data_IF_085909062605
#
_entry.id   IF_085909062605
#
_cell.length_a   1.000
_cell.length_b   1.000
_cell.length_c   1.000
_cell.angle_alpha   90.00
_cell.angle_beta   90.00
_cell.angle_gamma   90.00
#
_symmetry.space_group_name_H-M   'P 1'
#
loop_
_entity.id
_entity.type
_entity.pdbx_description
1 polymer ?
#
# COMPACT_ATOMS: atom_id res chain seq x y z
N UNK A 1 -19.63 8.77 1.68
CA UNK A 1 -19.07 10.31 1.46
C UNK A 1 -19.16 11.05 2.72
N UNK A 2 -20.40 10.99 2.97
CA UNK A 2 -20.39 12.28 4.28
C UNK A 2 -20.11 12.20 5.32
N UNK A 3 -20.85 10.41 5.92
CA UNK A 3 -19.64 9.77 7.43
C UNK A 3 -18.62 10.05 7.62
N UNK A 4 -17.48 9.73 6.40
CA UNK A 4 -16.54 9.72 6.75
C UNK A 4 -15.84 11.61 6.97
N UNK A 5 -16.72 12.11 6.28
CA UNK A 5 -16.56 13.84 6.24
C UNK A 5 -16.73 13.96 7.58
N UNK A 6 -17.94 13.66 8.39
CA UNK A 6 -18.76 13.72 9.55
C UNK A 6 -17.45 13.54 10.66
N UNK A 7 -17.34 12.41 10.80
CA UNK A 7 -16.57 11.85 11.92
C UNK A 7 -14.53 12.45 11.63
N UNK A 8 -14.31 12.59 10.49
CA UNK A 8 -13.52 13.92 9.62
C UNK A 8 -13.08 15.43 10.60
N UNK A 9 -14.70 15.80 10.69
CA UNK A 9 -15.25 17.20 11.17
C UNK A 9 -14.79 16.66 13.00
N UNK A 10 -15.42 15.76 13.30
CA UNK A 10 -15.23 15.35 14.75
C UNK A 10 -14.11 15.38 15.30
N UNK A 11 -12.97 14.93 14.92
CA UNK A 11 -11.78 14.49 15.52
C UNK A 11 -10.20 15.36 15.05
N UNK A 12 -9.70 16.62 15.88
CA UNK A 12 -8.42 16.63 15.22
C UNK A 12 -8.03 17.72 15.01
N UNK A 13 -5.99 18.73 15.27
CA UNK A 13 -5.33 19.71 15.12
C UNK A 13 -5.78 19.42 13.31
N UNK A 14 -5.46 20.93 12.83
CA UNK A 14 -4.73 21.44 11.72
C UNK A 14 -4.80 20.27 10.64
N UNK A 15 -3.29 19.54 11.66
CA UNK A 15 -2.74 18.15 10.58
C UNK A 15 -3.61 17.11 10.34
N UNK A 16 -4.69 17.36 11.30
CA UNK A 16 -5.37 16.20 10.93
C UNK A 16 -6.74 16.31 9.75
N UNK A 17 -6.71 17.57 9.35
CA UNK A 17 -7.84 17.90 8.45
C UNK A 17 -6.96 18.00 6.90
N UNK A 18 -6.04 18.63 7.15
CA UNK A 18 -4.83 18.49 5.91
C UNK A 18 -4.62 16.93 5.40
N UNK A 19 -4.26 16.08 6.41
CA UNK A 19 -4.16 14.81 6.04
C UNK A 19 -5.29 13.87 5.66
N UNK A 20 -6.66 14.27 5.77
CA UNK A 20 -7.73 13.85 5.78
C UNK A 20 -8.15 14.33 4.25
N UNK A 21 -7.72 15.60 4.13
CA UNK A 21 -7.88 16.45 2.56
C UNK A 21 -6.79 15.39 1.56
N UNK A 22 -5.60 15.28 2.05
CA UNK A 22 -4.87 14.42 0.74
C UNK A 22 -5.43 13.21 0.82
N UNK A 23 -5.55 12.05 1.89
CA UNK A 23 -6.75 11.29 1.52
C UNK A 23 -7.64 11.38 1.15
N UNK A 24 -8.85 12.20 0.95
CA UNK A 24 -9.76 11.88 0.02
C UNK A 24 -9.36 12.46 -1.40
N UNK A 25 -8.56 13.44 -1.39
CA UNK A 25 -8.11 13.62 -2.72
C UNK A 25 -7.39 12.62 -3.70
N UNK A 26 -6.61 11.59 -3.04
CA UNK A 26 -6.11 10.29 -3.19
C UNK A 26 -7.09 9.21 -3.25
N UNK A 27 -7.94 9.10 -2.83
CA UNK A 27 -9.21 8.35 -3.34
C UNK A 27 -10.24 9.17 -4.14
N UNK A 28 -10.12 10.60 -4.89
CA UNK A 28 -10.86 11.08 -5.98
C UNK A 28 -10.11 10.65 -6.78
N UNK A 29 -8.95 10.16 -6.43
CA UNK A 29 -8.03 10.03 -7.90
C UNK A 29 -8.11 8.75 -8.33
N UNK A 30 -8.72 7.76 -7.65
CA UNK A 30 -8.61 6.34 -7.84
C UNK A 30 -10.42 6.15 -7.91
N UNK A 31 -10.82 6.80 -7.97
CA UNK A 31 -12.52 6.75 -8.01
C UNK A 31 -12.71 7.63 -9.78
N UNK A 32 -12.06 8.62 -9.65
CA UNK A 32 -12.62 9.46 -11.06
C UNK A 32 -10.98 10.07 -11.83
N UNK A 33 -10.17 9.14 -11.55
CA UNK A 33 -8.79 9.43 -12.36
C UNK A 33 -7.93 10.58 -12.40
N UNK A 34 -8.09 11.61 -12.02
CA UNK A 34 -7.96 12.83 -11.66
C UNK A 34 -6.64 12.78 -11.71
N UNK A 35 -5.55 13.95 -12.03
CA UNK A 35 -4.04 14.37 -11.61
C UNK A 35 -3.78 14.68 -10.17
N UNK A 36 -3.21 14.51 -9.11
CA UNK A 36 -2.85 15.19 -7.96
C UNK A 36 -1.48 16.43 -8.72
N UNK A 37 -2.29 17.92 -8.49
CA UNK A 37 -1.65 18.31 -8.65
C UNK A 37 -0.14 19.05 -7.63
N UNK A 38 0.65 19.97 -7.99
CA UNK A 38 2.08 19.98 -7.29
C UNK A 38 1.30 20.45 -5.66
N UNK A 39 1.94 20.28 -4.99
CA UNK A 39 1.43 20.51 -3.12
C UNK A 39 1.11 21.91 -2.99
N UNK A 40 -0.23 22.13 -2.47
CA UNK A 40 -0.86 23.35 -2.42
C UNK A 40 -0.09 23.92 -1.18
N UNK A 41 -0.59 25.13 -1.88
CA UNK A 41 0.43 26.62 -0.57
C UNK A 41 -0.26 26.42 0.90
N UNK A 42 -1.44 25.73 0.77
CA UNK A 42 -2.06 25.09 2.60
C UNK A 42 -1.42 24.28 2.95
N UNK A 43 -0.42 23.24 2.22
CA UNK A 43 0.09 22.73 2.89
C UNK A 43 1.27 22.87 3.33
N UNK A 44 1.41 23.80 4.33
CA UNK A 44 2.39 24.48 4.94
C UNK A 44 2.94 22.88 5.67
N UNK A 45 4.42 23.16 5.18
CA UNK A 45 5.14 21.79 5.38
C UNK A 45 6.20 21.84 6.91
N UNK A 46 6.30 23.21 7.53
CA UNK A 46 6.55 23.11 8.52
C UNK A 46 6.63 22.27 9.97
N UNK A 47 6.15 21.20 9.68
CA UNK A 47 6.07 19.96 10.74
C UNK A 47 6.52 18.59 9.26
N UNK A 48 7.52 18.05 9.85
CA UNK A 48 8.24 16.86 9.13
C UNK A 48 6.87 15.44 9.19
N UNK A 49 6.15 15.59 10.09
CA UNK A 49 4.89 14.36 10.48
C UNK A 49 4.06 14.52 9.00
N UNK A 50 3.48 16.04 9.08
CA UNK A 50 2.47 16.18 7.67
C UNK A 50 3.21 15.90 6.16
N UNK A 51 4.28 16.35 6.30
CA UNK A 51 5.29 16.01 5.12
C UNK A 51 5.39 14.16 4.86
N UNK A 52 5.23 13.78 5.93
CA UNK A 52 5.73 12.35 5.51
C UNK A 52 4.01 11.66 5.27
N UNK A 53 3.26 12.15 5.91
CA UNK A 53 1.73 11.52 6.10
C UNK A 53 0.94 11.74 4.09
N UNK A 54 1.40 12.70 3.40
CA UNK A 54 0.94 13.28 2.56
C UNK A 54 1.81 12.64 1.46
N UNK A 55 3.09 12.17 1.89
CA UNK A 55 3.94 11.74 0.70
C UNK A 55 3.32 9.96 1.08
N UNK A 56 3.36 9.55 2.27
CA UNK A 56 2.62 8.27 2.13
C UNK A 56 1.45 8.10 1.54
N UNK A 57 0.53 8.67 0.98
CA UNK A 57 -0.97 8.47 0.64
C UNK A 57 -0.29 8.84 -1.34
N UNK A 58 0.68 9.32 -1.59
CA UNK A 58 1.35 9.57 -2.75
C UNK A 58 1.39 7.83 -3.04
N UNK A 59 2.38 7.37 -2.61
CA UNK A 59 2.70 6.43 -2.33
C UNK A 59 1.87 5.34 -2.50
N UNK A 60 0.99 5.35 -1.44
CA UNK A 60 -0.26 4.19 -1.69
C UNK A 60 -0.86 4.20 -3.31
N UNK A 61 -1.17 5.53 -3.55
CA UNK A 61 -2.06 5.34 -4.90
C UNK A 61 -0.87 5.14 -5.70
N UNK A 62 0.53 4.94 -6.38
CA UNK A 62 1.25 4.41 -6.89
C UNK A 62 1.68 3.15 -6.94
N UNK A 63 1.47 2.51 -5.59
CA UNK A 63 1.92 0.89 -5.36
C UNK A 63 0.13 0.68 -5.64
N UNK A 64 -0.66 1.07 -5.60
CA UNK A 64 -2.29 0.68 -6.19
C UNK A 64 -2.18 0.41 -7.62
N UNK A 65 -1.74 1.47 -8.10
CA UNK A 65 -1.46 1.30 -9.95
C UNK A 65 -0.51 0.33 -10.27
N UNK A 66 0.09 0.29 -9.37
CA UNK A 66 1.36 -0.96 -9.81
C UNK A 66 2.54 0.32 -10.27
N UNK A 67 2.76 1.39 -9.96
CA UNK A 67 3.90 2.43 -10.36
C UNK A 67 5.16 2.25 -9.65
N UNK A 68 5.04 1.16 -9.17
CA UNK A 68 6.29 0.79 -7.93
C UNK A 68 7.54 1.18 -8.34
N UNK A 69 8.23 1.63 -9.34
CA UNK A 69 9.69 2.43 -9.55
C UNK A 69 9.25 4.13 -9.37
N UNK A 70 7.94 4.28 -9.31
CA UNK A 70 7.77 6.20 -9.19
C UNK A 70 7.17 5.73 -7.98
N UNK A 71 6.86 5.17 -6.72
CA UNK A 71 6.70 4.92 -5.73
C UNK A 71 7.86 4.89 -4.76
N UNK A 72 8.56 3.71 -4.92
CA UNK A 72 10.04 3.98 -4.81
C UNK A 72 10.96 5.24 -4.72
N UNK A 73 10.68 6.22 -5.75
CA UNK A 73 11.84 6.79 -6.07
C UNK A 73 10.95 8.36 -4.86
N UNK A 74 9.95 8.27 -4.49
CA UNK A 74 9.51 8.99 -3.30
C UNK A 74 9.78 8.60 -2.31
N UNK A 75 9.52 7.31 -1.59
CA UNK A 75 10.32 6.55 -0.86
C UNK A 75 11.90 6.39 0.00
N UNK A 76 12.33 6.14 -1.14
CA UNK A 76 13.46 6.32 -0.92
C UNK A 76 14.25 7.41 -0.08
N UNK A 77 14.28 8.79 -0.33
CA UNK A 77 14.65 9.80 0.66
C UNK A 77 13.98 10.17 1.76
N UNK A 78 12.89 9.59 2.40
CA UNK A 78 12.46 9.02 3.48
C UNK A 78 12.65 7.80 4.19
N UNK A 79 13.65 7.38 3.64
CA UNK A 79 13.87 5.73 4.26
C UNK A 79 14.49 6.21 5.62
N UNK A 80 15.30 7.21 6.24
CA UNK A 80 16.45 6.69 7.04
C UNK A 80 15.46 7.66 8.52
N UNK A 81 14.50 8.62 8.39
CA UNK A 81 13.80 9.24 9.52
C UNK A 81 12.63 8.80 10.00
N UNK A 82 11.59 8.03 8.26
CA UNK A 82 10.01 8.02 8.69
C UNK A 82 9.79 7.30 10.23
N UNK A 83 10.81 6.51 11.36
CA UNK A 83 10.08 5.70 12.01
C UNK A 83 9.80 6.85 12.92
N UNK A 84 10.49 7.81 13.32
CA UNK A 84 10.79 9.15 14.26
C UNK A 84 9.47 10.13 13.96
N UNK A 85 9.57 10.16 12.61
CA UNK A 85 8.73 11.32 12.37
C UNK A 85 7.23 11.05 12.08
N UNK A 86 6.92 9.17 12.03
CA UNK A 86 5.64 8.86 12.06
C UNK A 86 5.19 8.31 13.77
N UNK A 87 6.02 8.12 14.69
CA UNK A 87 5.65 7.81 15.60
C UNK A 87 4.43 7.84 16.53
N UNK A 88 3.88 6.75 16.73
CA UNK A 88 2.56 6.57 17.26
C UNK A 88 1.37 7.43 16.63
N UNK A 89 1.73 7.95 15.13
CA UNK A 89 0.69 8.47 13.57
C UNK A 89 0.35 6.79 13.01
N UNK A 90 -1.08 7.28 13.38
CA UNK A 90 -1.71 5.92 11.89
C UNK A 90 -1.57 5.78 10.59
N UNK A 91 -0.53 6.65 10.12
CA UNK A 91 -0.38 6.39 9.09
C UNK A 91 0.79 6.11 9.17
N UNK A 92 1.65 5.63 10.07
CA UNK A 92 2.89 4.69 10.12
C UNK A 92 2.91 3.09 9.40
N UNK A 93 1.96 2.35 9.83
CA UNK A 93 1.65 0.91 9.50
C UNK A 93 1.23 1.30 8.12
N UNK A 94 0.66 2.05 7.53
CA UNK A 94 0.29 2.00 5.87
C UNK A 94 1.70 2.54 4.87
N UNK A 95 2.11 3.37 5.93
CA UNK A 95 3.86 3.76 4.99
C UNK A 95 4.46 3.06 4.92
N UNK A 96 4.65 1.71 6.21
CA UNK A 96 5.70 0.65 6.76
C UNK A 96 5.17 -0.23 5.24
N UNK A 97 3.66 -0.81 5.10
CA UNK A 97 3.52 -1.55 4.28
C UNK A 97 3.80 -0.84 3.16
N UNK A 98 3.40 -0.04 2.30
CA UNK A 98 3.50 0.69 1.05
C UNK A 98 4.96 0.47 0.64
N UNK A 99 6.04 1.11 1.49
CA UNK A 99 7.38 1.25 1.40
C UNK A 99 7.92 0.01 1.58
N UNK A 100 7.73 -0.89 1.87
CA UNK A 100 7.56 -2.57 1.79
C UNK A 100 7.62 -2.92 0.49
N UNK A 101 6.25 -3.13 -0.01
CA UNK A 101 6.06 -3.53 -1.37
C UNK A 101 6.94 -2.60 -2.69
N UNK A 102 7.03 -1.14 -2.26
CA UNK A 102 7.54 -0.67 -3.22
C UNK A 102 9.14 -1.44 -3.40
N UNK A 103 10.09 -1.11 -2.55
CA UNK A 103 11.08 -2.00 -1.83
C UNK A 103 11.46 -3.23 -2.65
N UNK A 104 10.50 -4.41 -2.41
CA UNK A 104 10.36 -5.70 -2.96
C UNK A 104 10.75 -5.84 -4.36
N UNK A 105 9.76 -4.80 -5.37
CA UNK A 105 9.68 -4.90 -6.24
C UNK A 105 11.13 -3.94 -6.92
N UNK A 106 11.76 -3.69 -6.25
CA UNK A 106 13.33 -3.06 -6.69
C UNK A 106 14.26 -4.07 -6.64
N UNK A 107 14.08 -5.03 -5.71
CA UNK A 107 14.89 -5.75 -5.13
C UNK A 107 15.31 -7.14 -6.46
N UNK A 108 14.53 -7.33 -7.42
CA UNK A 108 15.12 -8.58 -8.04
C UNK A 108 16.28 -7.75 -8.99
N UNK A 109 16.36 -5.84 -9.51
CA UNK A 109 17.04 -5.92 -10.13
C UNK A 109 18.31 -5.25 -9.53
N UNK A 110 18.09 -5.39 -8.09
CA UNK A 110 19.33 -4.14 -7.16
C UNK A 110 20.56 -5.53 -6.53
N UNK A 111 21.61 -5.61 -6.89
CA UNK A 111 22.71 -6.13 -6.22
C UNK A 111 23.66 -5.36 -5.32
N UNK A 112 24.52 -6.24 -4.81
CA UNK A 112 25.42 -5.91 -4.19
C UNK A 112 25.28 -5.66 -2.78
N UNK A 113 25.90 -4.26 -2.15
CA UNK A 113 25.68 -3.67 -0.92
C UNK A 113 23.91 -3.23 -0.92
N UNK A 114 23.62 -2.65 -2.06
CA UNK A 114 22.21 -2.03 -2.10
C UNK A 114 20.74 -2.99 -1.82
N UNK A 115 21.46 -4.17 -2.23
CA UNK A 115 20.45 -5.26 -2.11
C UNK A 115 20.37 -5.69 -0.63
N UNK A 116 21.78 -5.52 0.08
CA UNK A 116 21.67 -5.45 1.72
C UNK A 116 20.74 -4.60 2.40
N UNK A 117 20.86 -3.67 2.64
CA UNK A 117 19.94 -2.93 2.31
C UNK A 117 18.87 -2.45 2.36
N UNK A 118 18.56 -3.17 1.42
CA UNK A 118 17.07 -3.11 0.93
C UNK A 118 16.24 -4.00 1.97
N UNK A 119 17.08 -5.34 2.05
CA UNK A 119 16.23 -6.09 2.58
C UNK A 119 16.34 -6.09 4.09
N UNK A 120 17.28 -5.24 4.70
CA UNK A 120 17.29 -4.70 6.13
C UNK A 120 16.45 -3.67 6.10
N UNK A 121 15.94 -2.86 5.59
CA UNK A 121 14.64 -1.97 5.20
C UNK A 121 13.33 -2.24 5.63
N UNK A 122 13.39 -3.73 4.63
CA UNK A 122 12.03 -4.40 4.49
C UNK A 122 11.85 -5.02 6.16
N UNK A 123 13.03 -5.44 6.63
CA UNK A 123 12.68 -6.43 7.87
C UNK A 123 12.54 -5.26 8.60
N UNK A 124 12.92 -3.71 8.90
CA UNK A 124 12.57 -3.11 9.92
C UNK A 124 11.12 -2.38 9.26
N UNK A 125 10.79 -2.50 8.24
CA UNK A 125 9.28 -2.17 8.23
C UNK A 125 8.12 -3.40 8.84
N UNK A 126 8.25 -4.56 8.37
CA UNK A 126 7.48 -5.81 8.86
C UNK A 126 8.01 -5.28 10.07
N UNK A 127 8.65 -5.25 11.25
CA UNK A 127 9.01 -5.14 12.19
C UNK A 127 7.94 -4.41 13.01
N UNK A 128 7.78 -2.91 12.52
CA UNK A 128 7.08 -2.03 12.86
C UNK A 128 5.82 -2.10 12.37
N UNK A 129 5.10 -3.19 11.90
CA UNK A 129 4.16 -3.55 11.47
C UNK A 129 3.23 -4.58 12.75
N UNK A 130 4.50 -5.53 13.10
CA UNK A 130 4.89 -6.44 14.06
C UNK A 130 4.39 -5.57 15.24
N UNK A 131 4.53 -4.54 15.94
CA UNK A 131 4.10 -3.70 16.70
C UNK A 131 2.95 -2.91 16.71
N UNK A 132 2.70 -2.63 15.66
CA UNK A 132 1.48 -2.60 15.57
C UNK A 132 -0.19 -3.56 15.96
N UNK A 133 0.42 -4.98 15.27
CA UNK A 133 -0.20 -5.74 14.92
C UNK A 133 -0.59 -6.21 16.46
N UNK A 134 0.72 -6.47 17.30
CA UNK A 134 0.72 -6.76 18.94
C UNK A 134 -0.55 -5.78 19.61
N UNK A 135 -0.37 -4.47 19.00
CA UNK A 135 -1.34 -3.46 20.24
C UNK A 135 -2.82 -3.47 19.48
N UNK A 136 -3.07 -3.73 18.37
CA UNK A 136 -4.06 -3.49 17.55
C UNK A 136 -4.21 -4.63 16.70
N UNK A 137 -4.80 -6.30 16.78
CA UNK A 137 -4.70 -7.15 15.46
C UNK A 137 -5.64 -6.76 14.59
N UNK A 138 -6.89 -6.36 15.03
CA UNK A 138 -8.38 -6.20 14.21
C UNK A 138 -7.54 -5.06 13.40
N UNK A 139 -6.93 -3.98 13.59
CA UNK A 139 -6.95 -3.21 12.33
C UNK A 139 -5.25 -3.39 11.59
N UNK A 140 -4.50 -4.19 12.37
CA UNK A 140 -2.55 -4.02 11.80
C UNK A 140 -2.68 -5.50 11.25
N UNK A 141 -3.35 -6.78 11.86
CA UNK A 141 -3.19 -7.95 10.94
C UNK A 141 -2.99 -8.62 10.07
N UNK A 142 -4.21 -7.75 9.55
CA UNK A 142 -4.27 -8.02 7.31
C UNK A 142 -2.84 -7.21 6.99
N UNK A 143 -2.48 -5.82 7.69
CA UNK A 143 -1.53 -5.02 6.50
C UNK A 143 0.19 -6.29 7.01
N UNK A 144 0.32 -6.42 8.38
CA UNK A 144 1.72 -7.28 8.73
C UNK A 144 1.67 -8.66 8.27
N UNK A 145 0.64 -9.63 7.72
CA UNK A 145 0.15 -10.80 6.84
C UNK A 145 0.52 -10.74 5.53
N UNK A 146 0.47 -9.60 4.69
CA UNK A 146 1.04 -8.77 3.56
C UNK A 146 2.00 -8.92 3.71
N UNK A 147 2.50 -7.85 3.94
CA UNK A 147 4.25 -7.79 4.39
C UNK A 147 4.65 -8.95 4.82
N UNK A 148 4.73 -9.94 5.19
CA UNK A 148 5.07 -11.27 5.81
C UNK A 148 5.36 -12.33 4.14
N UNK A 149 3.71 -12.34 3.40
CA UNK A 149 3.49 -12.63 2.23
C UNK A 149 4.86 -12.47 1.20
N UNK A 150 4.95 -10.99 0.97
CA UNK A 150 5.82 -10.20 0.26
C UNK A 150 7.64 -11.39 0.37
N UNK A 151 7.80 -10.95 1.63
CA UNK A 151 8.92 -11.32 2.27
C UNK A 151 9.40 -12.53 2.10
N UNK A 152 8.08 -13.64 2.49
CA UNK A 152 8.08 -15.09 2.38
C UNK A 152 8.53 -15.44 0.63
N UNK A 153 7.94 -14.85 -0.18
CA UNK A 153 7.86 -14.89 -1.53
C UNK A 153 8.89 -14.20 -1.89
N UNK A 154 10.09 -13.14 -1.72
CA UNK A 154 11.45 -13.22 -1.77
C UNK A 154 12.37 -13.90 -1.64
N UNK A 155 11.98 -14.60 -0.56
CA UNK A 155 12.60 -16.01 0.30
C UNK A 155 12.70 -17.14 -0.70
N UNK A 156 11.41 -17.56 -1.71
CA UNK A 156 11.65 -18.36 -2.23
C UNK A 156 10.50 -19.10 -1.27
N UNK A 157 9.92 -19.08 -0.12
CA UNK A 157 9.11 -19.74 0.74
C UNK A 157 7.19 -19.74 0.19
N UNK A 158 7.33 -20.19 -1.11
CA UNK A 158 6.10 -19.96 -1.95
C UNK A 158 4.64 -20.63 -0.96
N UNK A 159 4.67 -21.19 -0.08
CA UNK A 159 3.36 -22.09 0.60
C UNK A 159 3.17 -21.09 1.83
N UNK A 160 3.96 -20.44 2.27
CA UNK A 160 4.25 -19.70 3.42
C UNK A 160 3.65 -18.22 2.61
N UNK A 161 4.09 -17.51 1.14
CA UNK A 161 3.99 -16.56 0.93
C UNK A 161 2.26 -16.68 0.57
N UNK A 162 1.71 -17.71 0.23
CA UNK A 162 0.65 -17.86 -0.46
C UNK A 162 -1.07 -17.87 0.64
N UNK A 163 -0.14 -19.05 2.14
CA UNK A 163 -0.91 -18.43 3.16
C UNK A 163 -1.36 -17.15 3.76
N UNK A 164 -0.19 -16.74 3.61
CA UNK A 164 -0.01 -15.16 3.93
C UNK A 164 -0.97 -14.41 3.30
N UNK A 165 -1.20 -14.01 2.02
CA UNK A 165 -1.84 -13.77 0.99
C UNK A 165 -3.46 -14.13 1.60
N UNK A 166 -3.73 -15.15 0.96
CA UNK A 166 -5.22 -15.70 1.80
C UNK A 166 -5.29 -14.65 2.99
N UNK A 167 -4.78 -15.13 3.84
CA UNK A 167 -4.71 -14.38 5.28
C UNK A 167 -4.87 -13.15 5.22
N UNK A 168 -3.90 -12.30 4.44
CA UNK A 168 -4.32 -10.86 4.34
C UNK A 168 -5.48 -10.38 3.51
N UNK A 169 -6.11 -10.87 2.98
CA UNK A 169 -7.05 -10.69 1.61
C UNK A 169 -8.15 -11.23 2.46
N UNK A 170 -8.46 -12.05 3.05
CA UNK A 170 -9.57 -12.85 4.38
C UNK A 170 -9.96 -11.84 4.81
N UNK A 171 -8.44 -11.32 6.54
CA UNK A 171 -8.63 -10.39 7.36
C UNK A 171 -8.90 -8.69 6.94
N UNK A 172 -8.14 -8.55 5.78
CA UNK A 172 -8.68 -7.54 5.21
C UNK A 172 -10.07 -6.95 4.81
N UNK A 173 -11.08 -8.22 4.19
CA UNK A 173 -12.49 -8.14 4.05
C UNK A 173 -13.30 -8.50 5.58
N UNK A 174 -13.49 -8.89 6.40
CA UNK A 174 -13.55 -9.03 7.86
C UNK A 174 -13.37 -7.61 8.35
N UNK A 175 -12.25 -7.09 8.22
CA UNK A 175 -11.85 -5.61 8.69
C UNK A 175 -12.71 -4.40 8.13
N UNK A 176 -13.28 -5.05 6.86
CA UNK A 176 -13.85 -3.97 5.97
C UNK A 176 -12.61 -2.71 5.54
N UNK A 177 -11.68 -3.80 5.38
CA UNK A 177 -10.58 -2.74 4.66
C UNK A 177 -10.15 -3.49 2.91
N UNK A 178 -11.79 -2.25 2.04
CA UNK A 178 -11.49 -2.72 0.73
C UNK A 178 -10.19 -1.98 -0.03
N UNK A 179 -9.33 -1.22 0.11
CA UNK A 179 -7.81 -1.20 -0.23
C UNK A 179 -7.05 -2.16 -0.20
N UNK A 180 -6.93 -2.28 0.76
CA UNK A 180 -5.85 -3.63 1.51
C UNK A 180 -6.30 -5.05 0.80
N UNK A 181 -7.73 -5.24 1.00
CA UNK A 181 -8.15 -6.58 0.43
C UNK A 181 -7.95 -6.49 -1.32
N UNK A 182 -7.88 -5.47 -1.81
CA UNK A 182 -8.17 -5.39 -3.45
C UNK A 182 -6.18 -5.77 -3.44
N UNK A 183 -5.92 -4.76 -2.70
CA UNK A 183 -3.92 -4.76 -2.93
C UNK A 183 -3.51 -5.79 -2.75
N UNK A 184 -4.18 -6.93 -1.57
CA UNK A 184 -3.42 -8.28 -0.97
C UNK A 184 -3.72 -9.42 -2.29
N UNK A 185 -4.92 -9.27 -2.82
CA UNK A 185 -5.46 -9.96 -4.17
C UNK A 185 -4.98 -9.64 -5.62
N UNK A 186 -4.29 -8.48 -5.53
CA UNK A 186 -3.19 -7.82 -6.58
C UNK A 186 -2.24 -8.41 -6.27
N UNK A 187 -1.51 -8.08 -5.73
CA UNK A 187 -0.34 -8.83 -4.95
C UNK A 187 0.19 -9.94 -5.07
N UNK A 188 -1.26 -11.33 -4.67
CA UNK A 188 -1.28 -12.29 -4.83
C UNK A 188 -0.81 -12.60 -6.84
N UNK A 189 -1.73 -12.20 -7.46
CA UNK A 189 -1.89 -11.96 -8.92
C UNK A 189 -0.50 -11.92 -9.56
N UNK A 190 0.34 -11.01 -8.57
CA UNK A 190 1.86 -10.61 -9.37
C UNK A 190 2.65 -11.79 -9.22
N UNK A 191 1.99 -12.27 -7.50
CA UNK A 191 3.02 -13.27 -7.42
C UNK A 191 2.98 -14.69 -8.31
N UNK A 192 1.85 -14.86 -8.53
CA UNK A 192 1.53 -16.44 -9.03
C UNK A 192 1.92 -16.05 -10.26
N UNK A 193 1.52 -15.30 -11.04
CA UNK A 193 2.33 -14.51 -12.39
C UNK A 193 3.85 -15.41 -12.32
N UNK A 194 4.52 -14.45 -12.00
CA UNK A 194 5.90 -14.95 -11.75
C UNK A 194 6.71 -16.23 -11.47
N UNK A 195 5.49 -17.22 -10.59
CA UNK A 195 5.84 -18.47 -10.52
C UNK A 195 5.14 -19.79 -11.31
N UNK A 196 4.63 -18.87 -12.41
CA UNK A 196 3.88 -19.52 -13.67
C UNK A 196 2.40 -20.19 -13.02
N UNK A 197 1.80 -19.81 -12.46
CA UNK A 197 0.14 -20.13 -11.70
C UNK A 197 -0.43 -19.38 -12.46
N UNK A 198 -0.71 -19.36 -13.71
CA UNK A 198 -1.60 -18.74 -14.38
C UNK A 198 -3.07 -18.67 -13.92
N UNK A 199 -3.79 -20.00 -13.65
CA UNK A 199 -5.04 -19.85 -13.34
C UNK A 199 -5.29 -18.87 -11.83
N UNK A 200 -4.41 -19.55 -11.56
CA UNK A 200 -4.39 -18.40 -10.01
C UNK A 200 -4.24 -17.35 -9.68
N UNK A 201 -3.14 -16.96 -11.02
CA UNK A 201 -3.16 -15.29 -10.69
C UNK A 201 -4.31 -14.65 -11.59
N UNK A 202 -4.93 -15.27 -12.50
CA UNK A 202 -6.24 -14.18 -13.35
C UNK A 202 -7.15 -14.12 -12.47
N UNK A 203 -8.03 -15.30 -11.77
CA UNK A 203 -8.43 -15.20 -10.51
C UNK A 203 -8.13 -14.26 -9.50
N UNK A 204 -7.12 -14.06 -8.89
CA UNK A 204 -6.76 -13.21 -8.07
C UNK A 204 -7.17 -11.64 -8.72
N UNK A 205 -6.41 -11.24 -9.78
CA UNK A 205 -6.70 -10.75 -10.68
C UNK A 205 -8.22 -9.97 -11.02
N UNK A 206 -9.16 -11.06 -10.91
CA UNK A 206 -10.42 -10.61 -11.26
C UNK A 206 -10.77 -10.21 -9.94
N UNK A 207 -10.83 -10.90 -9.14
CA UNK A 207 -10.64 -10.59 -7.23
C UNK A 207 -10.68 -9.07 -7.08
N UNK A 208 -9.22 -8.90 -7.37
CA UNK A 208 -8.35 -7.37 -7.16
C UNK A 208 -9.76 -6.32 -7.42
N UNK A 209 -9.65 -6.62 -9.04
CA UNK A 209 -10.36 -5.77 -9.53
C UNK A 209 -12.36 -5.80 -9.08
N UNK A 210 -12.94 -6.64 -8.74
CA UNK A 210 -14.06 -6.72 -7.97
C UNK A 210 -13.67 -6.19 -6.92
N UNK A 211 -13.08 -6.05 -6.02
CA UNK A 211 -12.71 -5.41 -4.88
C UNK A 211 -12.63 -4.17 -4.96
N UNK A 212 -11.97 -3.29 -5.81
CA UNK A 212 -11.62 -1.77 -5.95
C UNK A 212 -13.32 -1.72 -6.81
N UNK A 213 -13.52 -2.18 -7.59
CA UNK A 213 -15.28 -1.39 -8.08
C UNK A 213 -16.02 -1.47 -6.72
N UNK A 214 -16.26 -2.67 -6.06
CA UNK A 214 -16.84 -2.94 -4.80
C UNK A 214 -16.71 -1.16 -3.65
N UNK A 215 -16.07 -1.05 -3.74
CA UNK A 215 -14.68 0.25 -2.82
C UNK A 215 -15.20 1.73 -4.04
N UNK A 216 -15.68 1.83 -4.97
CA UNK A 216 -15.41 2.73 -5.98
C UNK A 216 -13.96 3.16 -6.57
N UNK A 217 -13.06 2.49 -6.86
CA UNK A 217 -12.34 2.80 -7.35
C UNK A 217 -12.06 2.22 -8.96
N UNK A 218 -13.39 2.92 -9.61
CA UNK A 218 -13.55 2.64 -10.61
C UNK A 218 -12.05 3.17 -11.62
N UNK A 219 -11.83 3.90 -11.56
CA UNK A 219 -10.85 4.22 -12.69
C UNK A 219 -9.43 3.26 -12.52
N UNK A 220 -9.40 2.55 -11.12
CA UNK A 220 -8.06 2.16 -10.60
C UNK A 220 -8.56 0.53 -11.77
N UNK A 221 -9.86 -0.03 -10.35
CA UNK A 221 -9.93 -1.33 -11.49
C UNK A 221 -10.18 -1.05 -12.92
N UNK A 222 -10.62 -0.29 -13.63
CA UNK A 222 -10.38 0.09 -15.32
C UNK A 222 -9.07 -0.28 -15.46
N UNK A 223 -8.10 0.65 -15.18
CA UNK A 223 -6.34 0.77 -15.80
C UNK A 223 -5.85 -1.04 -15.33
N UNK A 224 -6.25 -1.07 -14.38
CA UNK A 224 -5.63 -2.57 -13.95
C UNK A 224 -6.43 -3.57 -15.22
N UNK A 225 -7.73 -3.61 -15.40
CA UNK A 225 -8.34 -4.23 -16.60
C UNK A 225 -7.59 -4.22 -18.06
N UNK A 226 -7.43 -3.28 -18.52
CA UNK A 226 -6.61 -2.49 -20.06
C UNK A 226 -4.91 -3.26 -19.50
N UNK A 227 -4.12 -2.86 -18.88
CA UNK A 227 -3.26 -3.56 -18.71
C UNK A 227 -3.02 -4.59 -18.85
N UNK A 228 -3.81 -5.92 -18.72
CA UNK A 228 -3.81 -7.18 -18.32
C UNK A 228 -4.53 -7.21 -19.82
N UNK A 229 -5.36 -6.85 -20.66
CA UNK A 229 -5.70 -7.20 -22.07
C UNK A 229 -4.20 -6.66 -23.59
N UNK A 230 -3.47 -5.98 -22.55
CA UNK A 230 -2.17 -5.28 -23.83
C UNK A 230 -1.39 -6.99 -23.18
N UNK A 231 -1.75 -7.46 -22.41
CA UNK A 231 -0.53 -8.52 -22.18
C UNK A 231 -1.12 -9.96 -22.34
N UNK A 232 -2.43 -9.95 -22.98
CA UNK A 232 -2.57 -11.14 -23.96
C UNK A 232 -2.24 -11.19 -25.33
N UNK A 233 -1.70 -9.96 -25.89
CA UNK A 233 -1.17 -9.98 -27.30
C UNK A 233 -0.09 -10.03 -27.65
#
# INVERSE_FOLDING_TARGET
AEELQARSQAAGSPAVRTTAATFHRALRRLTDGDELGPPHEDDDPSTASLRYGSTTYRIVVKVLRREYGSAWAEAEPLSHDWRRQLSGAHVQPIHALVVLIAAAEQLPATTGRARIRLRRLMREHRRVLESWAGDCPENYAPMLALAQAELAGLAGRYREALTNYEHALARAEAERMPWLAGLAADRLAARMTREGHTTLAEQSRARARALYRRWGALALALTLALAEGERMH
#
